data_IF_227423878909
#
_entry.id   IF_227423878909
#
_cell.length_a   1.000
_cell.length_b   1.000
_cell.length_c   1.000
_cell.angle_alpha   90.00
_cell.angle_beta   90.00
_cell.angle_gamma   90.00
#
_symmetry.space_group_name_H-M   'P 1'
#
loop_
_entity.id
_entity.type
_entity.pdbx_description
1 polymer ?
#
# COMPACT_ATOMS: atom_id res chain seq x y z
N UNK A 1 13.28 2.47 26.19
CA UNK A 1 12.01 2.34 26.81
C UNK A 1 11.01 1.54 25.80
N UNK A 2 11.16 0.19 26.11
CA UNK A 2 9.61 -0.29 24.77
C UNK A 2 8.65 0.40 24.54
N UNK A 3 8.01 0.92 23.86
CA UNK A 3 6.83 1.60 23.36
C UNK A 3 5.70 1.03 23.84
N UNK A 4 5.72 -0.44 23.08
CA UNK A 4 4.38 -1.36 23.49
C UNK A 4 4.51 -2.71 22.64
N UNK A 5 3.32 -3.31 22.36
CA UNK A 5 3.09 -4.93 21.32
C UNK A 5 2.32 -4.22 20.94
N UNK A 6 2.94 -4.21 19.34
CA UNK A 6 2.52 -4.36 18.38
C UNK A 6 2.19 -5.62 17.56
N UNK A 7 1.23 -5.70 17.00
CA UNK A 7 0.42 -6.98 15.94
C UNK A 7 0.08 -5.85 14.81
N UNK A 8 1.03 -6.44 14.08
CA UNK A 8 0.89 -5.82 12.43
C UNK A 8 0.13 -7.22 11.48
N UNK A 9 -1.01 -7.06 11.34
CA UNK A 9 -2.02 -7.78 10.17
C UNK A 9 -1.61 -6.96 8.74
N UNK A 10 -1.77 -8.31 8.27
CA UNK A 10 -0.56 -8.08 6.57
C UNK A 10 0.67 -7.95 6.67
N UNK A 11 1.50 -8.41 8.03
CA UNK A 11 3.01 -8.17 7.91
C UNK A 11 4.12 -8.68 6.70
N UNK A 12 3.51 -9.64 5.35
CA UNK A 12 4.13 -9.53 4.67
C UNK A 12 3.75 -8.91 3.31
N UNK A 13 2.74 -7.70 3.34
CA UNK A 13 2.49 -6.84 1.93
C UNK A 13 3.54 -5.61 2.49
N UNK A 14 3.04 -5.12 1.46
CA UNK A 14 3.70 -3.73 1.33
C UNK A 14 3.45 -2.80 1.99
N UNK A 15 2.56 -2.41 2.85
CA UNK A 15 2.34 -1.70 4.42
C UNK A 15 2.54 -2.26 5.27
N UNK A 16 2.15 -3.46 5.35
CA UNK A 16 2.56 -4.12 6.80
C UNK A 16 4.54 -4.68 6.78
N UNK A 17 5.05 -5.60 5.93
CA UNK A 17 6.44 -5.49 6.02
C UNK A 17 7.02 -4.21 6.20
N UNK A 18 6.84 -3.48 5.42
CA UNK A 18 7.77 -1.85 5.71
C UNK A 18 7.14 -1.45 6.99
N UNK A 19 6.24 -1.37 7.89
CA UNK A 19 5.46 -1.04 8.86
C UNK A 19 6.29 -1.77 10.55
N UNK A 20 6.14 -3.30 9.82
CA UNK A 20 6.94 -3.80 10.68
C UNK A 20 8.26 -3.61 10.77
N UNK A 21 9.01 -3.42 10.12
CA UNK A 21 10.56 -3.33 9.98
C UNK A 21 10.68 -2.39 10.86
N UNK A 22 10.09 -1.20 10.77
CA UNK A 22 9.91 0.31 11.27
C UNK A 22 9.81 0.16 12.18
N UNK A 23 8.76 -0.69 12.56
CA UNK A 23 8.56 -0.23 14.84
C UNK A 23 9.44 -1.07 14.91
N UNK A 24 10.09 -2.43 14.83
CA UNK A 24 10.95 -2.77 15.60
C UNK A 24 12.54 -2.39 15.66
N UNK A 25 12.76 -1.63 14.16
CA UNK A 25 13.81 -0.51 14.31
C UNK A 25 13.27 0.23 15.41
N UNK A 26 12.52 1.03 15.69
CA UNK A 26 11.51 2.04 16.48
C UNK A 26 11.41 1.78 17.87
N UNK A 27 11.80 0.27 18.35
CA UNK A 27 11.83 -0.15 19.58
C UNK A 27 10.56 -0.66 19.93
N UNK A 28 9.37 -1.19 19.47
CA UNK A 28 8.38 -1.78 19.53
C UNK A 28 8.52 -3.65 19.63
N UNK A 29 7.60 -4.19 19.99
CA UNK A 29 7.86 -5.84 20.81
C UNK A 29 6.82 -6.50 19.50
N UNK A 30 6.97 -6.63 18.46
CA UNK A 30 6.08 -6.72 17.22
C UNK A 30 5.68 -8.41 16.65
N UNK A 31 4.42 -8.57 16.75
CA UNK A 31 4.13 -9.45 16.33
C UNK A 31 3.37 -8.98 14.46
N UNK A 32 3.92 -10.01 13.59
CA UNK A 32 3.24 -10.44 12.24
C UNK A 32 2.68 -11.00 12.14
N UNK A 33 1.37 -11.18 11.48
CA UNK A 33 0.20 -11.84 11.32
C UNK A 33 0.05 -12.17 9.85
N UNK A 34 -0.24 -12.78 9.56
CA UNK A 34 -0.04 -13.45 7.61
C UNK A 34 -0.95 -14.72 7.59
N UNK A 35 -1.13 -14.92 6.15
CA UNK A 35 -1.74 -17.38 6.17
C UNK A 35 -0.55 -17.92 6.23
N UNK A 36 0.65 -17.26 6.07
CA UNK A 36 2.12 -17.74 5.90
C UNK A 36 2.80 -17.33 6.67
N UNK A 37 3.26 -18.13 7.90
CA UNK A 37 4.53 -17.38 8.39
C UNK A 37 6.02 -17.31 7.75
N UNK A 38 5.89 -15.80 7.63
CA UNK A 38 7.54 -15.55 6.98
C UNK A 38 8.23 -14.48 7.88
N UNK A 39 9.39 -15.58 7.80
CA UNK A 39 10.52 -15.12 8.89
C UNK A 39 11.26 -13.57 8.41
N UNK A 40 11.00 -12.50 9.29
CA UNK A 40 11.47 -11.43 9.14
C UNK A 40 12.20 -10.80 10.85
N UNK A 41 13.33 -10.02 10.17
CA UNK A 41 14.27 -9.56 11.22
C UNK A 41 13.74 -9.12 12.26
N UNK A 42 13.79 -9.50 13.99
CA UNK A 42 12.77 -8.67 14.77
C UNK A 42 11.66 -8.87 15.31
N UNK A 43 10.75 -9.78 13.86
CA UNK A 43 9.13 -9.70 14.17
C UNK A 43 8.90 -11.40 14.44
N UNK A 44 8.24 -11.15 15.42
CA UNK A 44 7.14 -12.57 15.73
C UNK A 44 6.47 -13.28 15.14
N UNK A 45 6.42 -14.20 14.13
CA UNK A 45 5.69 -14.64 13.49
C UNK A 45 4.46 -15.04 14.19
N UNK A 46 2.74 -14.57 13.08
CA UNK A 46 1.51 -15.52 13.66
C UNK A 46 0.91 -16.11 12.16
N UNK A 47 0.60 -16.99 12.03
CA UNK A 47 0.18 -17.64 11.22
C UNK A 47 -1.30 -17.82 11.75
N UNK A 48 -2.32 -16.99 11.06
CA UNK A 48 -3.60 -17.36 10.73
C UNK A 48 -4.25 -16.88 9.36
N UNK A 49 -5.55 -17.34 8.90
CA UNK A 49 -6.69 -17.08 8.15
C UNK A 49 -7.35 -16.14 9.17
N UNK A 50 -7.72 -14.95 8.70
CA UNK A 50 -8.67 -14.18 9.56
C UNK A 50 -9.99 -14.68 9.09
N UNK A 51 -10.19 -15.37 8.08
CA UNK A 51 -11.64 -15.89 7.68
C UNK A 51 -11.92 -17.31 8.15
N UNK A 52 -11.15 -17.77 9.15
CA UNK A 52 -10.89 -19.07 9.75
C UNK A 52 -11.03 -18.21 11.49
N UNK A 53 -12.11 -18.55 12.00
CA UNK A 53 -12.50 -17.88 13.04
C UNK A 53 -11.95 -18.69 14.37
N UNK A 54 -11.94 -19.84 14.37
CA UNK A 54 -11.09 -21.00 15.48
C UNK A 54 -9.98 -20.74 14.98
N UNK A 55 -9.11 -20.75 13.98
CA UNK A 55 -7.31 -20.55 14.45
C UNK A 55 -7.11 -19.08 14.44
N UNK A 56 -7.91 -17.97 14.08
CA UNK A 56 -7.55 -16.82 14.34
C UNK A 56 -7.75 -16.35 15.78
N UNK A 57 -8.99 -17.30 16.80
CA UNK A 57 -8.55 -16.91 18.13
C UNK A 57 -7.28 -18.24 19.09
N UNK A 58 -7.39 -19.32 17.87
CA UNK A 58 -6.06 -19.63 18.86
C UNK A 58 -4.55 -19.15 18.49
N UNK A 59 -4.45 -18.52 17.66
CA UNK A 59 -3.57 -17.96 17.10
C UNK A 59 -3.04 -16.89 18.13
N UNK A 60 -4.07 -15.90 18.31
CA UNK A 60 -3.76 -14.87 18.82
C UNK A 60 -4.14 -14.98 20.91
N UNK A 61 -4.79 -15.67 21.44
CA UNK A 61 -4.95 -16.50 22.45
C UNK A 61 -3.62 -15.75 23.42
N UNK A 62 -3.46 -14.96 24.24
CA UNK A 62 -2.46 -14.90 25.03
C UNK A 62 -1.91 -14.09 24.94
N UNK A 63 -1.57 -13.30 23.62
CA UNK A 63 -0.71 -12.37 23.49
C UNK A 63 -0.93 -11.17 23.78
N UNK A 64 0.17 -10.67 24.74
CA UNK A 64 -0.35 -9.01 25.12
C UNK A 64 -0.36 -7.77 23.95
N UNK A 65 -0.92 -8.06 23.65
CA UNK A 65 -1.04 -6.65 21.88
C UNK A 65 -1.60 -5.95 22.64
N UNK A 66 -0.49 -4.28 22.48
CA UNK A 66 -1.30 -3.22 23.10
C UNK A 66 -1.58 -2.27 22.31
N UNK A 67 -1.03 -2.40 20.47
CA UNK A 67 -1.62 -2.03 18.99
C UNK A 67 -1.63 -2.27 18.10
N UNK A 68 -3.17 -2.90 17.60
CA UNK A 68 -2.89 -3.23 16.10
C UNK A 68 -2.97 -2.21 15.32
N UNK A 69 -2.35 -2.60 13.63
CA UNK A 69 -1.81 -1.77 12.79
C UNK A 69 -2.32 -3.11 11.84
N UNK A 70 -3.81 -2.84 11.27
CA UNK A 70 -4.34 -3.23 10.12
C UNK A 70 -3.70 -3.06 8.75
N UNK A 71 -3.19 -3.65 8.18
CA UNK A 71 -2.70 -3.64 6.60
C UNK A 71 -2.68 -4.33 5.59
N UNK A 72 -3.87 -5.27 5.78
CA UNK A 72 -4.41 -6.24 4.34
C UNK A 72 -6.30 -5.95 4.30
N UNK A 73 -5.91 -6.70 3.36
CA UNK A 73 -7.69 -6.83 2.77
C UNK A 73 -7.47 -7.79 1.82
N UNK A 74 -8.74 -8.50 1.42
CA UNK A 74 -8.86 -9.55 0.30
C UNK A 74 -9.59 -8.63 -0.87
N UNK A 75 -9.22 -9.56 -1.97
CA UNK A 75 -10.25 -9.48 -3.04
C UNK A 75 -10.91 -10.36 -3.64
N UNK A 76 -12.31 -9.75 -3.92
CA UNK A 76 -13.79 -10.80 -4.51
C UNK A 76 -14.17 -10.15 -6.22
N UNK A 77 -15.14 -11.21 -5.52
CA UNK A 77 -15.41 -10.66 -7.63
C UNK A 77 -16.55 -9.56 -7.85
N UNK A 78 -16.64 -8.83 -6.51
CA UNK A 78 -17.73 -7.40 -6.57
C UNK A 78 -17.89 -6.99 -5.29
N UNK A 79 -18.19 -5.76 -5.13
CA UNK A 79 -17.87 -5.02 -4.03
C UNK A 79 -18.56 -5.11 -2.46
N UNK A 80 -20.00 -5.66 -2.97
CA UNK A 80 -20.98 -6.40 -1.61
C UNK A 80 -19.82 -7.46 -1.14
N UNK A 81 -19.34 -8.85 -1.94
CA UNK A 81 -18.20 -9.68 -1.31
C UNK A 81 -17.22 -8.76 -0.86
N UNK A 82 -16.29 -7.95 -1.21
CA UNK A 82 -15.45 -7.42 -0.40
C UNK A 82 -15.44 -6.64 0.47
N UNK A 83 -17.19 -6.54 1.03
CA UNK A 83 -17.35 -5.55 2.35
C UNK A 83 -17.44 -6.83 2.84
N UNK A 84 -18.51 -8.09 2.57
CA UNK A 84 -18.76 -8.87 3.57
C UNK A 84 -17.22 -9.69 3.99
N UNK A 85 -16.64 -9.96 3.06
CA UNK A 85 -15.27 -10.84 3.77
C UNK A 85 -14.42 -9.91 4.59
N UNK A 86 -13.89 -8.06 4.23
CA UNK A 86 -13.22 -7.75 4.91
C UNK A 86 -13.84 -7.19 6.54
N UNK A 87 -15.39 -7.23 6.42
CA UNK A 87 -15.38 -7.04 7.71
C UNK A 87 -15.36 -8.11 8.61
N UNK A 88 -15.96 -9.26 7.70
CA UNK A 88 -15.40 -10.78 8.71
C UNK A 88 -14.46 -10.80 9.47
N UNK A 89 -13.22 -10.17 8.57
CA UNK A 89 -11.76 -10.30 8.75
C UNK A 89 -11.61 -9.94 10.12
N UNK A 90 -11.84 -8.81 9.84
CA UNK A 90 -11.63 -7.49 11.02
C UNK A 90 -12.46 -7.79 12.30
N UNK A 91 -13.40 -8.33 12.17
CA UNK A 91 -14.62 -8.64 13.22
C UNK A 91 -14.17 -9.89 14.02
N UNK A 92 -13.47 -10.99 13.46
CA UNK A 92 -13.04 -11.87 13.96
C UNK A 92 -11.53 -11.89 14.31
N UNK A 93 -10.67 -10.69 14.36
CA UNK A 93 -9.12 -10.52 14.70
C UNK A 93 -9.83 -9.38 15.99
N UNK A 94 -10.96 -8.42 16.38
CA UNK A 94 -11.23 -8.09 17.41
C UNK A 94 -12.00 -8.82 18.53
N UNK A 95 -12.73 -9.94 17.66
CA UNK A 95 -13.46 -11.25 19.21
C UNK A 95 -12.11 -12.40 19.69
N UNK A 96 -11.14 -12.19 19.12
CA UNK A 96 -9.76 -12.99 19.23
C UNK A 96 -8.87 -12.14 20.14
N UNK A 97 -8.69 -10.89 20.15
CA UNK A 97 -7.86 -10.29 21.14
C UNK A 97 -8.19 -9.85 22.40
N UNK A 98 -6.97 -9.92 23.50
CA UNK A 98 -7.32 -9.60 24.82
C UNK A 98 -8.27 -8.19 24.78
N UNK A 99 -9.21 -7.92 24.64
CA UNK A 99 -9.73 -6.33 24.92
C UNK A 99 -8.98 -5.55 26.03
N UNK A 100 -9.16 -6.01 27.15
CA UNK A 100 -8.34 -5.40 28.57
C UNK A 100 -7.03 -4.89 28.05
N UNK A 101 -6.16 -5.49 27.26
CA UNK A 101 -4.99 -5.16 27.19
C UNK A 101 -4.66 -4.43 25.59
N UNK A 102 -5.69 -4.17 24.91
CA UNK A 102 -5.54 -3.25 24.21
C UNK A 102 -6.17 -1.91 24.13
N UNK A 103 -4.85 -1.08 23.39
CA UNK A 103 -5.00 0.55 23.65
C UNK A 103 -5.42 1.53 22.52
N UNK A 104 -5.01 0.58 21.57
CA UNK A 104 -5.16 1.73 19.82
C UNK A 104 -5.31 0.40 18.67
N UNK A 105 -6.02 1.06 17.74
CA UNK A 105 -6.23 0.30 16.49
C UNK A 105 -5.61 1.36 15.52
N UNK A 106 -4.74 0.97 14.76
CA UNK A 106 -4.83 1.65 13.44
C UNK A 106 -4.89 0.95 11.83
N UNK A 107 -6.09 1.51 11.31
CA UNK A 107 -6.48 1.05 9.88
C UNK A 107 -5.95 1.96 8.71
N UNK A 108 -5.58 0.74 7.61
CA UNK A 108 -4.92 1.25 6.29
C UNK A 108 -6.05 1.27 5.37
N UNK A 109 -6.70 2.38 4.76
CA UNK A 109 -7.29 2.26 3.81
C UNK A 109 -6.38 2.74 2.50
N UNK A 110 -7.24 3.47 2.10
CA UNK A 110 -6.82 4.59 0.86
C UNK A 110 -7.19 5.72 0.15
N UNK A 111 -6.72 6.32 -1.17
CA UNK A 111 -7.40 7.08 -1.89
C UNK A 111 -8.95 7.32 -2.21
N UNK A 112 -9.09 6.00 -2.51
CA UNK A 112 -10.34 5.24 -3.26
C UNK A 112 -11.33 5.28 -1.97
N UNK A 113 -11.21 6.09 -0.76
CA UNK A 113 -12.13 6.66 -0.26
C UNK A 113 -13.16 7.57 -0.67
N UNK A 114 -11.90 8.67 -1.64
CA UNK A 114 -13.05 9.91 -2.07
C UNK A 114 -13.18 9.53 -3.55
N UNK A 115 -13.04 8.17 -3.63
CA UNK A 115 -13.35 8.20 -5.89
C UNK A 115 -14.64 6.97 -5.46
N UNK A 116 -15.03 6.75 -4.50
CA UNK A 116 -16.00 5.37 -4.69
C UNK A 116 -15.24 4.27 -4.73
N UNK A 117 -16.50 2.79 -4.93
CA UNK A 117 -15.35 1.41 -5.20
C UNK A 117 -15.19 1.35 -6.84
N UNK A 118 -14.58 0.18 -6.67
CA UNK A 118 -13.98 0.40 -8.26
C UNK A 118 -15.00 -0.10 -9.41
N UNK A 119 -15.74 -0.73 -9.24
CA UNK A 119 -16.89 -0.40 -10.03
C UNK A 119 -17.95 1.11 -10.20
N UNK A 120 -17.43 1.67 -9.29
CA UNK A 120 -18.23 3.23 -9.34
C UNK A 120 -17.09 4.36 -9.08
N UNK A 121 -15.88 4.02 -10.02
CA UNK A 121 -14.70 4.84 -9.73
C UNK A 121 -14.94 5.84 -10.55
N UNK A 122 -14.43 7.07 -9.55
CA UNK A 122 -14.91 8.58 -10.32
C UNK A 122 -16.21 9.06 -10.83
N UNK A 123 -17.11 8.04 -10.72
CA UNK A 123 -18.92 8.58 -10.88
C UNK A 123 -19.29 9.45 -10.04
N UNK A 124 -18.80 10.37 -9.15
CA UNK A 124 -19.05 11.67 -8.28
C UNK A 124 -18.85 12.57 -8.73
N UNK A 125 -18.93 13.86 -8.09
CA UNK A 125 -17.88 15.20 -7.93
C UNK A 125 -16.66 14.82 -7.44
N UNK A 126 -15.67 14.82 -8.18
CA UNK A 126 -14.44 14.31 -7.68
C UNK A 126 -13.78 16.14 -7.83
N UNK A 127 -13.40 16.98 -6.46
CA UNK A 127 -12.73 17.68 -6.20
C UNK A 127 -11.26 17.69 -5.49
N UNK A 128 -10.24 17.65 -6.02
CA UNK A 128 -8.99 17.75 -5.43
C UNK A 128 -8.41 19.04 -5.24
N UNK A 129 -7.43 18.82 -3.93
CA UNK A 129 -6.88 17.99 -3.40
C UNK A 129 -7.85 17.16 -2.07
N UNK A 130 -8.30 16.25 -2.58
CA UNK A 130 -8.88 15.15 -1.36
C UNK A 130 -8.42 16.14 -0.04
N UNK A 131 -9.71 15.58 1.01
CA UNK A 131 -9.64 15.84 2.06
C UNK A 131 -10.33 14.87 3.02
N UNK A 132 -9.96 14.84 4.24
CA UNK A 132 -10.69 13.98 5.41
C UNK A 132 -11.81 14.34 5.77
N UNK A 133 -12.19 15.74 5.38
CA UNK A 133 -13.73 16.03 6.04
C UNK A 133 -14.72 15.69 5.00
N UNK A 134 -14.27 15.08 3.55
CA UNK A 134 -15.05 14.92 2.59
C UNK A 134 -16.27 13.89 3.14
N UNK A 135 -17.58 13.98 2.91
CA UNK A 135 -18.62 13.14 3.08
C UNK A 135 -18.42 11.68 2.34
N UNK A 136 -18.60 10.54 2.58
CA UNK A 136 -18.54 9.04 1.90
C UNK A 136 -18.91 9.44 0.72
N UNK A 137 -18.75 8.96 -0.46
CA UNK A 137 -19.14 8.86 -1.68
C UNK A 137 -20.24 8.23 -1.69
N UNK A 138 -21.49 8.00 -1.76
CA UNK A 138 -22.63 6.76 -2.16
C UNK A 138 -22.00 5.69 -3.00
N UNK A 139 -22.94 4.89 -2.25
CA UNK A 139 -22.40 3.02 -2.63
C UNK A 139 -22.01 2.71 -1.68
N UNK A 140 -21.83 0.79 -1.71
CA UNK A 140 -20.80 0.21 -1.43
C UNK A 140 -19.08 0.62 -1.24
N UNK A 141 -18.60 0.56 0.04
CA UNK A 141 -16.98 0.61 -0.26
C UNK A 141 -16.72 -0.05 1.10
N UNK A 142 -15.95 -1.19 0.85
CA UNK A 142 -15.20 -2.17 1.68
C UNK A 142 -14.54 -1.26 2.88
N UNK A 143 -13.96 -0.49 2.83
CA UNK A 143 -12.99 0.93 3.55
C UNK A 143 -14.11 1.29 4.38
N UNK A 144 -15.43 1.42 4.36
CA UNK A 144 -16.25 2.51 5.05
C UNK A 144 -17.03 0.95 5.57
N UNK A 145 -17.24 0.30 5.39
CA UNK A 145 -17.32 -0.99 5.94
C UNK A 145 -16.22 -1.61 7.02
N UNK A 146 -14.71 -1.35 6.61
CA UNK A 146 -13.66 -1.10 7.84
C UNK A 146 -13.80 -0.49 8.67
N UNK A 147 -14.01 0.86 8.49
CA UNK A 147 -13.99 1.99 9.39
C UNK A 147 -15.45 1.68 10.16
N UNK A 148 -16.32 1.36 9.41
CA UNK A 148 -17.71 1.36 10.77
C UNK A 148 -16.82 0.02 11.76
N UNK A 149 -16.86 -1.50 11.40
CA UNK A 149 -16.53 -2.42 12.76
C UNK A 149 -15.26 -1.99 13.06
N UNK A 150 -14.45 -0.99 12.89
CA UNK A 150 -13.23 -0.20 13.63
C UNK A 150 -13.76 0.62 15.00
N UNK A 151 -14.83 1.57 13.81
CA UNK A 151 -15.59 2.48 15.56
C UNK A 151 -16.49 1.73 16.37
N UNK A 152 -17.41 0.59 15.75
CA UNK A 152 -18.04 -0.35 16.71
C UNK A 152 -17.03 -1.00 17.92
N UNK A 153 -16.15 -1.25 17.36
CA UNK A 153 -14.93 -2.27 18.08
C UNK A 153 -14.33 -1.00 19.37
N UNK A 154 -13.91 -0.24 18.57
CA UNK A 154 -13.47 1.05 19.62
C UNK A 154 -14.20 1.54 21.04
N UNK A 155 -15.29 1.54 20.42
CA UNK A 155 -16.97 2.09 21.36
C UNK A 155 -16.74 1.14 22.25
N UNK A 156 -17.20 -0.65 21.77
CA UNK A 156 -17.00 -1.25 22.66
C UNK A 156 -15.79 -1.98 23.60
N UNK A 157 -14.80 -1.91 23.13
CA UNK A 157 -13.84 -2.24 23.93
C UNK A 157 -12.69 -1.21 24.67
N UNK A 158 -13.47 0.36 24.05
CA UNK A 158 -12.46 1.12 24.64
C UNK A 158 -11.36 1.74 24.43
N UNK A 159 -10.49 1.14 23.22
CA UNK A 159 -9.63 1.65 22.66
C UNK A 159 -9.32 2.92 21.62
N UNK A 160 -8.21 3.19 21.61
CA UNK A 160 -8.07 4.31 20.80
C UNK A 160 -8.55 4.23 19.01
N UNK A 161 -8.35 4.58 18.25
CA UNK A 161 -8.14 4.42 16.79
C UNK A 161 -7.82 5.54 15.87
N UNK A 162 -6.63 4.94 14.12
CA UNK A 162 -6.79 6.09 13.77
C UNK A 162 -6.65 5.41 12.14
N UNK A 163 -7.40 6.58 10.93
CA UNK A 163 -7.37 5.46 9.89
C UNK A 163 -6.36 6.08 8.86
N UNK A 164 -5.67 5.51 8.25
CA UNK A 164 -4.64 6.05 7.17
C UNK A 164 -4.90 5.71 5.74
N UNK A 165 -4.86 6.95 5.20
CA UNK A 165 -5.53 6.75 3.73
C UNK A 165 -4.77 7.20 2.67
N UNK A 166 -4.11 5.90 2.20
CA UNK A 166 -2.62 6.29 1.76
C UNK A 166 -3.01 6.60 -0.05
N UNK A 167 -2.10 6.99 -0.76
CA UNK A 167 -2.27 6.74 -2.06
C UNK A 167 -1.84 5.83 -2.72
N UNK A 168 -1.59 5.87 -4.38
CA UNK A 168 -0.41 4.75 -4.61
C UNK A 168 0.66 4.91 -3.66
N UNK A 169 0.69 3.37 -3.13
CA UNK A 169 1.96 3.00 -1.86
C UNK A 169 3.09 2.32 -2.80
N UNK A 170 4.27 3.14 -2.96
CA UNK A 170 5.36 2.44 -3.61
C UNK A 170 6.28 1.96 -2.08
N UNK A 171 6.97 0.77 -2.60
CA UNK A 171 7.99 0.71 -1.42
C UNK A 171 8.58 -0.90 -1.68
N UNK A 172 9.61 -1.33 -1.06
CA UNK A 172 10.09 -2.90 -0.83
C UNK A 172 8.73 -3.80 -0.82
N UNK A 173 8.69 -4.86 -1.78
CA UNK A 173 7.76 -6.14 -1.15
C UNK A 173 8.02 -7.06 -1.58
N UNK A 174 7.94 -8.32 -0.96
CA UNK A 174 8.39 -9.24 -1.52
C UNK A 174 7.03 -10.31 -2.13
N UNK A 175 7.11 -10.35 -3.22
CA UNK A 175 5.68 -10.99 -3.54
C UNK A 175 5.01 -9.80 -4.90
N UNK A 176 3.43 -10.60 -5.03
CA UNK A 176 2.78 -10.06 -6.15
C UNK A 176 1.74 -8.75 -4.79
N UNK A 177 2.35 -7.92 -4.68
CA UNK A 177 1.91 -6.75 -3.48
C UNK A 177 0.91 -5.60 -3.83
N UNK A 178 0.24 -5.81 -5.35
CA UNK A 178 0.33 -4.23 -6.06
C UNK A 178 0.77 -3.26 -5.30
N UNK A 179 2.40 -3.69 -6.66
CA UNK A 179 3.21 -3.07 -5.94
C UNK A 179 3.93 -1.85 -7.77
N UNK A 180 3.21 -0.27 -7.71
CA UNK A 180 3.77 0.08 -9.04
C UNK A 180 5.32 0.59 -9.12
N UNK A 181 5.85 0.26 -8.03
CA UNK A 181 7.09 0.96 -8.07
C UNK A 181 8.47 -0.28 -8.32
N UNK A 182 8.03 -1.82 -8.23
CA UNK A 182 8.38 -3.03 -8.70
C UNK A 182 8.46 -3.46 -10.18
N UNK A 183 6.86 -2.86 -10.64
CA UNK A 183 6.26 -3.35 -11.73
C UNK A 183 7.07 -2.48 -12.62
N UNK A 184 7.15 -0.91 -12.42
CA UNK A 184 7.70 -0.21 -13.57
C UNK A 184 9.23 -0.55 -13.27
N UNK A 185 9.93 -1.05 -12.42
CA UNK A 185 11.70 -1.29 -12.42
C UNK A 185 11.39 -2.69 -13.19
N UNK A 186 10.67 -3.52 -13.07
CA UNK A 186 10.76 -4.90 -14.13
C UNK A 186 10.22 -4.69 -15.60
N UNK A 187 9.54 -3.76 -16.12
CA UNK A 187 9.00 -3.07 -17.16
C UNK A 187 10.32 -2.63 -17.53
N UNK A 188 11.04 -1.50 -17.00
CA UNK A 188 12.18 -0.86 -17.99
C UNK A 188 12.90 -1.84 -17.82
N UNK A 189 13.28 -2.53 -16.99
CA UNK A 189 14.45 -3.83 -17.32
C UNK A 189 14.42 -4.72 -18.31
N UNK A 190 12.79 -4.97 -18.41
CA UNK A 190 12.68 -5.87 -19.71
C UNK A 190 12.82 -4.71 -21.17
N UNK A 191 12.19 -3.70 -21.03
CA UNK A 191 12.86 -3.13 -22.05
C UNK A 191 14.21 -2.68 -22.11
N UNK A 192 15.31 -2.75 -21.34
CA UNK A 192 16.56 -2.25 -20.88
C UNK A 192 17.04 -4.01 -22.41
N UNK A 193 17.12 -4.97 -21.83
CA UNK A 193 17.43 -6.28 -22.34
C UNK A 193 16.42 -6.81 -23.68
N UNK A 194 15.72 -6.28 -24.11
CA UNK A 194 14.77 -6.44 -25.07
C UNK A 194 15.23 -5.01 -26.53
N UNK A 195 15.72 -4.02 -26.14
CA UNK A 195 15.78 -2.56 -27.08
C UNK A 195 14.39 -1.93 -26.98
N UNK A 196 13.19 -2.40 -26.51
CA UNK A 196 11.86 -2.60 -27.05
C UNK A 196 12.03 -0.83 -25.91
N UNK A 197 10.80 0.52 -26.86
CA UNK A 197 11.22 1.57 -26.23
C UNK A 197 10.49 1.61 -25.00
N UNK A 198 10.67 2.74 -24.16
CA UNK A 198 9.62 2.56 -22.42
C UNK A 198 8.93 3.40 -22.94
N UNK A 199 7.27 2.66 -22.86
CA UNK A 199 6.37 3.58 -23.30
C UNK A 199 5.52 3.93 -21.68
N UNK A 200 4.85 4.91 -21.76
CA UNK A 200 3.97 5.38 -20.65
C UNK A 200 2.62 4.50 -20.97
N UNK A 201 2.16 3.85 -19.93
CA UNK A 201 0.78 2.65 -20.15
C UNK A 201 -0.19 3.37 -20.37
N UNK A 202 -0.57 4.73 -19.49
CA UNK A 202 -1.44 4.75 -19.00
C UNK A 202 -2.34 6.37 -19.40
N UNK A 203 -2.90 6.90 -19.00
CA UNK A 203 -4.02 8.15 -19.74
C UNK A 203 -3.34 8.89 -20.38
N UNK A 204 -3.76 9.96 -21.21
CA UNK A 204 -3.19 11.15 -21.55
C UNK A 204 -3.47 12.32 -20.49
N UNK A 205 -3.85 11.65 -19.25
CA UNK A 205 -4.91 12.73 -18.65
C UNK A 205 -3.12 12.62 -17.25
N UNK A 206 -3.30 11.44 -16.87
CA UNK A 206 -2.80 10.31 -15.84
C UNK A 206 -1.18 11.25 -16.27
N UNK A 207 -0.77 11.45 -17.81
CA UNK A 207 0.69 12.20 -17.90
C UNK A 207 0.53 13.17 -17.39
N UNK A 208 -0.34 13.65 -18.18
CA UNK A 208 -0.09 15.58 -17.50
C UNK A 208 -0.74 15.54 -16.30
N UNK A 209 -1.88 15.30 -15.92
CA UNK A 209 -2.00 15.73 -14.40
C UNK A 209 -0.76 15.78 -13.15
N UNK A 210 -1.52 16.71 -11.83
CA UNK A 210 -0.64 16.70 -10.85
C UNK A 210 -0.85 15.57 -10.49
N UNK A 211 0.19 14.64 -9.84
CA UNK A 211 0.13 13.74 -9.16
C UNK A 211 0.59 13.09 -7.53
N UNK A 212 -0.01 13.16 -6.50
CA UNK A 212 1.23 12.65 -5.45
C UNK A 212 1.73 11.04 -5.19
N UNK A 213 2.04 10.49 -4.02
CA UNK A 213 2.08 9.28 -3.96
C UNK A 213 2.23 8.67 -2.73
N UNK A 214 2.67 7.76 -2.38
CA UNK A 214 2.94 7.21 -0.52
C UNK A 214 3.75 6.47 -0.81
N UNK A 215 5.37 6.90 0.03
CA UNK A 215 6.13 6.24 0.00
C UNK A 215 5.85 5.19 1.77
N UNK A 216 6.20 3.85 1.71
CA UNK A 216 6.15 2.67 2.60
C UNK A 216 6.09 3.37 4.03
N UNK A 217 7.57 3.96 3.78
CA UNK A 217 8.16 4.35 5.16
C UNK A 217 7.60 5.88 5.80
N UNK A 218 7.22 6.77 4.72
CA UNK A 218 5.86 7.90 4.78
C UNK A 218 5.13 7.38 5.69
N UNK A 219 4.42 5.98 5.33
CA UNK A 219 3.07 5.30 5.79
C UNK A 219 3.54 5.20 7.32
N UNK A 220 4.51 3.85 7.37
CA UNK A 220 5.24 3.46 8.35
C UNK A 220 5.23 4.23 9.57
N UNK A 221 5.84 5.85 9.19
CA UNK A 221 6.27 7.12 10.09
C UNK A 221 4.58 7.94 10.81
N UNK A 222 3.60 7.58 9.54
CA UNK A 222 2.22 8.56 10.41
C UNK A 222 1.94 7.66 11.34
N UNK A 223 1.77 6.37 10.53
CA UNK A 223 0.96 5.01 11.96
C UNK A 223 1.55 5.28 12.83
N UNK A 224 2.96 5.35 13.26
CA UNK A 224 3.93 5.24 14.59
C UNK A 224 3.25 6.84 15.56
N UNK A 225 3.50 7.44 14.69
CA UNK A 225 3.85 9.03 14.97
C UNK A 225 1.88 9.37 15.53
N UNK A 226 0.61 8.90 14.68
CA UNK A 226 -0.52 8.92 15.15
C UNK A 226 -0.71 8.09 16.43
N UNK A 227 -0.74 7.12 16.57
CA UNK A 227 -0.88 6.64 18.11
C UNK A 227 -0.08 7.20 19.38
N UNK A 228 1.23 8.16 18.88
CA UNK A 228 2.02 8.60 19.89
C UNK A 228 1.55 10.03 19.72
N UNK A 229 0.84 10.72 19.53
CA UNK A 229 0.84 11.93 19.20
C UNK A 229 -0.59 12.52 20.26
N UNK A 230 -0.75 13.30 21.23
CA UNK A 230 -2.20 13.62 22.38
C UNK A 230 -2.53 14.39 20.95
N UNK A 231 -3.64 13.65 21.12
CA UNK A 231 -5.36 14.47 20.39
C UNK A 231 -5.27 13.84 19.07
N UNK A 232 -4.15 13.28 18.75
CA UNK A 232 -4.26 12.50 16.57
C UNK A 232 -4.97 11.46 17.16
N UNK A 233 -5.55 10.87 18.87
CA UNK A 233 -6.83 9.59 18.51
C UNK A 233 -8.01 10.04 17.93
N UNK A 234 -8.33 8.94 17.67
CA UNK A 234 -9.68 8.73 16.69
C UNK A 234 -9.65 10.12 15.34
N UNK A 235 -8.99 9.84 15.00
CA UNK A 235 -8.96 10.99 13.71
C UNK A 235 -8.50 9.87 12.28
N UNK A 236 -8.89 10.20 11.24
CA UNK A 236 -8.71 10.01 9.72
C UNK A 236 -7.62 11.09 8.78
N UNK A 237 -6.59 10.41 8.31
CA UNK A 237 -5.18 11.24 7.87
C UNK A 237 -4.81 11.07 6.84
N UNK A 238 -4.93 11.88 5.38
CA UNK A 238 -4.34 11.50 4.22
C UNK A 238 -2.54 11.17 4.49
N UNK A 239 -2.46 10.40 3.49
CA UNK A 239 -0.57 9.82 4.12
C UNK A 239 -0.18 9.94 2.22
N UNK A 240 0.61 11.00 2.18
CA UNK A 240 1.12 11.12 0.87
C UNK A 240 2.47 12.10 1.25
N UNK A 241 3.95 11.48 0.46
CA UNK A 241 5.06 11.87 0.48
C UNK A 241 4.93 13.67 0.43
N UNK A 242 4.30 14.62 0.47
CA UNK A 242 4.14 15.65 0.43
C UNK A 242 4.47 16.57 -0.88
N UNK A 243 4.89 15.79 -1.56
CA UNK A 243 4.92 16.49 -2.90
C UNK A 243 4.56 16.33 -4.43
N UNK A 244 4.23 17.18 -4.86
CA UNK A 244 3.71 16.19 -6.52
C UNK A 244 4.13 16.43 -7.70
N UNK A 245 4.21 15.69 -8.29
CA UNK A 245 4.79 15.95 -9.58
C UNK A 245 3.63 15.15 -10.80
N UNK A 246 4.34 15.37 -12.35
CA UNK A 246 3.79 15.04 -13.49
C UNK A 246 4.44 13.33 -13.68
N UNK A 247 3.75 12.61 -14.37
CA UNK A 247 4.04 11.31 -15.14
C UNK A 247 5.12 11.69 -16.24
N UNK A 248 5.23 12.09 -16.94
CA UNK A 248 5.64 12.86 -18.20
C UNK A 248 7.12 13.61 -17.64
N UNK A 249 7.40 13.70 -16.52
CA UNK A 249 8.73 14.08 -15.97
C UNK A 249 9.25 12.90 -15.12
N UNK A 250 8.31 12.07 -14.66
CA UNK A 250 8.49 11.13 -13.83
C UNK A 250 9.45 9.95 -14.74
N UNK A 251 8.62 9.76 -15.66
CA UNK A 251 8.87 8.77 -16.79
C UNK A 251 10.24 8.99 -17.48
N UNK A 252 10.48 10.11 -17.64
CA UNK A 252 11.82 10.81 -18.22
C UNK A 252 12.54 10.30 -17.28
N UNK A 253 12.84 10.65 -16.36
CA UNK A 253 13.75 10.80 -15.10
C UNK A 253 13.81 9.35 -14.81
N UNK A 254 12.87 8.50 -15.00
CA UNK A 254 12.97 6.75 -14.54
C UNK A 254 13.96 6.09 -16.16
N UNK A 255 12.74 6.46 -16.79
CA UNK A 255 13.57 6.05 -18.23
C UNK A 255 15.52 6.50 -18.14
N UNK A 256 16.14 7.76 -18.14
CA UNK A 256 17.32 7.71 -17.67
C UNK A 256 18.09 6.96 -16.61
N UNK A 257 17.39 6.96 -15.65
CA UNK A 257 18.10 6.25 -14.81
C UNK A 257 18.32 4.51 -14.68
N UNK A 258 17.44 4.29 -15.89
CA UNK A 258 17.49 2.94 -16.38
C UNK A 258 18.29 2.71 -17.92
N UNK A 259 18.99 3.98 -18.22
CA UNK A 259 19.29 4.18 -19.25
C UNK A 259 18.64 3.95 -20.63
N UNK A 260 17.15 4.08 -20.58
CA UNK A 260 16.45 3.81 -21.79
C UNK A 260 15.88 5.15 -22.55
N UNK A 261 15.42 4.46 -23.57
CA UNK A 261 15.42 5.99 -24.72
C UNK A 261 13.43 5.41 -24.51
N UNK A 262 12.87 7.00 -23.57
CA UNK A 262 12.03 6.67 -23.36
C UNK A 262 11.25 7.39 -24.92
N UNK A 263 9.88 6.54 -24.94
CA UNK A 263 9.14 7.16 -26.29
C UNK A 263 7.96 8.45 -25.79
N UNK A 264 7.81 8.91 -27.12
CA UNK A 264 6.65 9.66 -26.48
C UNK A 264 5.23 9.25 -26.27
N UNK A 265 4.42 9.84 -25.06
CA UNK A 265 3.72 9.15 -24.44
C UNK A 265 2.29 9.02 -25.74
N UNK A 266 1.15 7.50 -25.75
CA UNK A 266 0.93 7.17 -26.81
C UNK A 266 -0.06 8.18 -27.51
N UNK A 267 -1.24 8.23 -27.81
CA UNK A 267 -2.46 9.32 -28.19
C UNK A 267 -3.41 8.34 -27.75
N UNK A 268 -3.24 6.79 -28.01
CA UNK A 268 -4.37 5.77 -27.02
C UNK A 268 -3.58 5.27 -25.76
N UNK A 269 -4.22 5.01 -24.61
CA UNK A 269 -3.56 4.26 -23.53
C UNK A 269 -3.19 2.84 -24.26
N UNK A 270 -1.71 2.35 -23.91
CA UNK A 270 -1.24 1.14 -24.50
C UNK A 270 -1.00 0.14 -22.49
N UNK A 271 -1.90 -0.52 -22.54
CA UNK A 271 -2.18 -0.70 -21.14
C UNK A 271 -0.70 -2.03 -20.68
N UNK A 272 0.24 -2.17 -19.80
CA UNK A 272 1.58 -3.05 -19.45
C UNK A 272 0.63 -4.27 -19.90
N UNK A 273 -0.60 -4.71 -19.18
CA UNK A 273 -0.94 -6.18 -19.56
C UNK A 273 -1.05 -6.59 -20.86
N UNK A 274 -1.62 -5.85 -21.80
CA UNK A 274 -1.31 -6.34 -22.95
C UNK A 274 0.18 -5.85 -23.45
N UNK A 275 0.81 -4.87 -23.30
CA UNK A 275 2.54 -5.09 -23.48
C UNK A 275 3.22 -6.38 -23.23
N UNK A 276 2.60 -6.71 -22.07
CA UNK A 276 3.68 -7.95 -21.38
C UNK A 276 2.87 -9.09 -21.40
N UNK A 277 2.03 -8.97 -22.12
CA UNK A 277 1.72 -10.28 -22.42
C UNK A 277 2.92 -11.80 -22.41
N UNK A 278 3.70 -11.20 -23.32
CA UNK A 278 5.26 -12.31 -23.50
C UNK A 278 6.22 -11.98 -22.10
N UNK A 279 5.93 -11.38 -21.46
CA UNK A 279 6.65 -10.90 -20.39
C UNK A 279 7.72 -12.59 -19.68
N UNK A 280 7.20 -13.26 -19.50
CA UNK A 280 7.31 -14.49 -18.20
C UNK A 280 8.72 -15.14 -19.13
N UNK A 281 8.61 -15.46 -20.60
CA UNK A 281 9.73 -16.35 -20.84
C UNK A 281 11.17 -15.40 -21.22
N UNK A 282 10.52 -13.91 -21.35
CA UNK A 282 11.76 -13.02 -21.18
C UNK A 282 12.08 -12.58 -19.57
N UNK A 283 11.53 -12.86 -19.06
CA UNK A 283 11.83 -12.54 -17.82
C UNK A 283 12.88 -13.60 -17.12
N UNK A 284 12.34 -15.28 -17.16
CA UNK A 284 13.19 -15.88 -17.15
C UNK A 284 14.49 -15.89 -17.67
N UNK A 285 15.00 -15.48 -18.68
CA UNK A 285 16.00 -15.58 -19.36
C UNK A 285 16.40 -14.46 -18.75
N UNK A 286 16.09 -13.03 -18.26
CA UNK A 286 17.13 -12.18 -17.84
C UNK A 286 17.14 -12.36 -16.36
N UNK A 287 16.40 -13.18 -15.73
CA UNK A 287 16.53 -13.59 -14.65
C UNK A 287 17.77 -14.56 -14.22
N UNK A 288 17.87 -15.37 -14.93
CA UNK A 288 19.20 -16.35 -15.80
C UNK A 288 20.34 -15.61 -15.29
N UNK A 289 20.38 -14.71 -16.78
CA UNK A 289 21.44 -13.64 -17.15
C UNK A 289 21.95 -13.17 -15.94
N UNK A 290 21.46 -12.76 -14.97
CA UNK A 290 21.93 -11.77 -13.80
C UNK A 290 21.92 -12.43 -12.68
N UNK A 291 21.63 -13.71 -12.62
CA UNK A 291 21.44 -14.39 -10.90
C UNK A 291 20.75 -13.98 -10.04
N UNK A 292 19.15 -13.46 -10.92
CA UNK A 292 18.07 -12.88 -9.62
C UNK A 292 17.31 -13.83 -8.90
N UNK A 293 16.77 -13.61 -8.00
CA UNK A 293 16.42 -13.95 -7.04
C UNK A 293 14.93 -15.02 -7.44
N UNK A 294 14.22 -14.05 -7.93
CA UNK A 294 12.80 -14.31 -8.54
C UNK A 294 12.60 -14.49 -9.67
N UNK A 295 12.76 -15.60 -10.52
CA UNK A 295 12.37 -15.83 -11.88
C UNK A 295 11.06 -15.69 -12.26
N UNK A 296 10.22 -15.95 -11.49
CA UNK A 296 8.97 -15.34 -11.74
C UNK A 296 8.06 -14.14 -11.83
N UNK A 297 7.63 -13.48 -13.21
CA UNK A 297 8.14 -12.26 -13.01
C UNK A 297 6.29 -11.73 -12.79
N UNK A 298 5.45 -12.95 -12.60
CA UNK A 298 3.85 -12.81 -11.76
C UNK A 298 4.23 -12.51 -10.69
N UNK A 299 5.18 -12.77 -9.93
CA UNK A 299 5.40 -12.79 -7.95
C UNK A 299 5.97 -11.21 -7.95
N UNK A 300 6.59 -10.41 -8.93
CA UNK A 300 7.14 -9.09 -9.26
C UNK A 300 6.22 -8.27 -9.44
N UNK A 301 5.27 -8.46 -10.26
CA UNK A 301 4.63 -7.71 -11.27
C UNK A 301 3.15 -7.76 -10.80
N UNK A 302 2.41 -6.33 -11.33
CA UNK A 302 0.83 -6.35 -11.25
C UNK A 302 0.72 -5.75 -12.27
N UNK A 303 0.56 -5.96 -13.29
CA UNK A 303 0.16 -5.12 -14.62
C UNK A 303 -0.84 -4.50 -14.55
N UNK A 304 -2.18 -5.30 -14.45
CA UNK A 304 -3.02 -4.73 -14.09
C UNK A 304 -3.64 -3.69 -13.14
N UNK A 305 -2.87 -4.12 -12.20
CA UNK A 305 -3.16 -2.63 -10.68
C UNK A 305 -2.10 -1.45 -11.44
N UNK A 306 -0.90 -1.56 -12.01
CA UNK A 306 -0.34 -0.52 -12.18
C UNK A 306 -1.02 0.32 -13.69
N UNK A 307 -1.65 -0.36 -14.42
CA UNK A 307 -2.40 0.07 -15.41
C UNK A 307 -3.76 0.92 -14.81
N UNK A 308 -4.51 0.07 -13.86
CA UNK A 308 -5.73 0.75 -12.97
C UNK A 308 -5.04 2.34 -12.42
N UNK A 309 -3.87 2.49 -11.79
CA UNK A 309 -3.26 3.37 -11.20
C UNK A 309 -2.78 4.79 -12.27
N UNK A 310 -2.51 3.99 -13.58
CA UNK A 310 -1.66 5.27 -14.51
C UNK A 310 -2.79 5.63 -15.37
N UNK A 311 -3.85 4.30 -15.36
CA UNK A 311 -5.03 5.05 -16.51
C UNK A 311 -6.28 5.91 -15.50
N UNK A 312 -5.78 5.91 -15.12
CA UNK A 312 -6.85 6.67 -14.61
C UNK A 312 -7.50 8.57 -15.16
N UNK A 313 -8.77 8.79 -15.72
CA UNK A 313 -9.14 9.88 -16.56
C UNK A 313 -9.20 10.96 -15.23
N UNK A 314 -8.57 11.39 -14.98
CA UNK A 314 -9.01 12.33 -13.39
C UNK A 314 -7.54 12.72 -12.50
N UNK A 315 -6.88 13.94 -12.04
CA UNK A 315 -6.21 13.74 -11.35
C UNK A 315 -6.81 13.95 -10.21
N UNK A 316 -5.97 12.93 -9.27
CA UNK A 316 -5.76 12.69 -8.01
C UNK A 316 -4.64 13.34 -6.82
N UNK A 317 -4.96 13.89 -5.95
CA UNK A 317 -4.19 14.48 -5.16
C UNK A 317 -4.75 14.38 -3.82
N UNK A 318 -4.16 14.33 -2.39
CA UNK A 318 -4.87 14.42 -1.29
C UNK A 318 -4.18 15.62 0.03
N UNK A 319 -4.81 16.33 0.58
CA UNK A 319 -4.37 17.40 1.18
C UNK A 319 -3.59 16.58 2.41
N UNK A 320 -2.34 17.22 2.62
CA UNK A 320 -1.73 16.83 3.82
C UNK A 320 -2.21 17.98 4.88
N UNK A 321 -2.95 19.23 5.12
CA UNK A 321 -3.24 19.93 5.85
C UNK A 321 -3.16 19.39 7.26
N UNK A 322 -4.17 18.55 6.98
CA UNK A 322 -4.95 18.02 8.56
C UNK A 322 -3.63 17.58 9.38
N UNK A 323 -2.61 16.69 8.69
CA UNK A 323 -1.82 15.82 9.36
C UNK A 323 -0.60 16.68 10.07
N UNK A 324 -0.48 18.04 9.16
CA UNK A 324 0.90 18.80 9.50
C UNK A 324 0.29 20.10 10.46
N UNK A 325 -1.30 20.14 10.98
CA UNK A 325 -1.60 21.10 11.67
C UNK A 325 -1.71 20.16 13.11
N UNK A 326 -1.39 18.74 13.49
CA UNK A 326 -1.38 17.74 14.17
C UNK A 326 0.01 17.67 14.70
N UNK A 327 0.84 18.07 13.89
CA UNK A 327 2.57 18.28 13.86
C UNK A 327 3.44 16.82 13.07
N UNK A 328 2.47 16.33 12.42
CA UNK A 328 3.40 15.39 11.13
C UNK A 328 3.52 16.33 10.09
N UNK A 329 5.25 16.45 10.44
CA UNK A 329 5.90 17.35 9.49
C UNK A 329 6.45 16.69 8.36
N UNK A 330 6.76 15.14 8.32
CA UNK A 330 8.09 14.31 7.97
C UNK A 330 7.58 14.05 6.26
N UNK A 331 8.57 14.77 5.74
CA UNK A 331 8.21 14.68 4.20
C UNK A 331 9.29 13.37 3.26
N UNK A 332 9.32 13.02 1.93
CA UNK A 332 9.77 12.62 1.18
C UNK A 332 9.85 12.65 -0.16
N UNK A 333 10.45 12.94 -0.74
CA UNK A 333 10.83 13.30 -2.25
C UNK A 333 10.36 12.10 -2.75
N UNK A 334 9.07 12.32 -3.87
CA UNK A 334 8.64 10.76 -4.61
C UNK A 334 9.98 10.41 -6.16
N UNK A 335 10.73 11.02 -6.22
CA UNK A 335 11.32 10.64 -7.59
C UNK A 335 12.62 10.13 -6.59
N UNK A 336 12.91 10.49 -5.30
CA UNK A 336 13.86 9.88 -4.03
C UNK A 336 13.21 8.45 -3.91
N UNK A 337 12.09 8.70 -3.31
CA UNK A 337 11.73 7.23 -3.05
C UNK A 337 11.76 6.20 -4.34
N UNK A 338 11.34 6.36 -5.27
CA UNK A 338 11.38 5.22 -6.52
C UNK A 338 12.84 4.94 -6.87
N UNK A 339 14.07 5.74 -6.41
CA UNK A 339 15.61 5.57 -7.30
C UNK A 339 15.79 4.66 -5.67
N UNK A 340 15.61 4.80 -4.82
CA UNK A 340 16.03 4.23 -3.52
C UNK A 340 15.03 2.88 -3.08
N UNK A 341 13.98 2.67 -4.05
CA UNK A 341 13.56 1.34 -4.40
C UNK A 341 14.28 0.45 -5.30
N UNK A 342 14.51 1.28 -6.39
CA UNK A 342 15.27 0.93 -7.43
C UNK A 342 16.55 0.21 -6.87
N UNK A 343 17.22 1.06 -6.27
CA UNK A 343 18.70 0.64 -5.71
C UNK A 343 18.33 -0.68 -5.27
N UNK A 344 17.41 -0.56 -3.79
CA UNK A 344 17.37 -1.72 -3.16
C UNK A 344 16.91 -2.96 -4.09
N UNK A 345 16.46 -2.94 -4.56
CA UNK A 345 15.56 -3.78 -5.99
C UNK A 345 17.32 -4.46 -6.62
N UNK A 346 17.79 -3.36 -6.76
CA UNK A 346 19.41 -4.19 -7.48
C UNK A 346 20.01 -4.68 -6.94
N UNK A 347 20.15 -4.24 -5.25
CA UNK A 347 20.91 -4.59 -4.19
C UNK A 347 20.59 -5.64 -3.72
N UNK A 348 19.09 -6.51 -3.74
CA UNK A 348 18.65 -7.32 -3.25
C UNK A 348 18.51 -8.52 -4.67
N UNK A 349 19.13 -8.03 -5.37
CA UNK A 349 18.78 -9.02 -7.04
C UNK A 349 17.29 -9.47 -7.55
N UNK A 350 16.78 -8.11 -6.90
CA UNK A 350 15.12 -8.82 -7.52
C UNK A 350 15.26 -8.18 -9.28
N UNK A 351 15.87 -6.90 -9.34
CA UNK A 351 16.13 -6.42 -11.14
C UNK A 351 17.65 -6.17 -11.04
N UNK A 352 18.25 -6.15 -12.28
CA UNK A 352 19.49 -7.26 -12.64
C UNK A 352 20.48 -5.76 -12.49
#
# INVERSE_FOLDING_TARGET
MRKGTALVVGATGITGGNLASYLVASGWTVYGLSRRATQQSGVIPIAADLLDEPATEQALAGLPITHVFYCTWIRRDNEKANVEANSAMMRNLFEALDSDSLQHASLVTGTKQYLGSFEAYGSGRIETPFRESEPRVPGDNFYYALEDVLFEAAERHGFAWNVHRPHTVIGYARGNAMNMGTTIAVYASICKATGRPFVFPGSQIQWNALTDMTDALVLARQMEWAVTTPGAANQAFNTVNGDVFRWRRMWREIGEYFGLDVANCPETPQPLDEQMADAESTWREIAKKHDLVEPDVDKLASWWHTDADLGRDQECVNDTTKARDFGFDHFRETRGAFFDLFDRLRAEKIIP
#
